data_IF_149770252603
#
_entry.id   IF_149770252603
#
_cell.length_a   1.000
_cell.length_b   1.000
_cell.length_c   1.000
_cell.angle_alpha   90.00
_cell.angle_beta   90.00
_cell.angle_gamma   90.00
#
_symmetry.space_group_name_H-M   'P 1'
#
loop_
_entity.id
_entity.type
_entity.pdbx_description
1 polymer ?
#
# COMPACT_ATOMS: atom_id res chain seq x y z
N UNK A 1 12.13 -15.24 5.27
CA UNK A 1 11.00 -14.27 4.23
C UNK A 1 10.78 -13.42 3.26
N UNK A 2 9.29 -13.47 2.21
CA UNK A 2 10.03 -13.03 0.88
C UNK A 2 9.13 -11.87 0.91
N UNK A 3 9.94 -10.46 0.68
CA UNK A 3 9.08 -9.66 0.39
C UNK A 3 8.39 -9.49 -0.58
N UNK A 4 6.66 -8.51 -0.32
CA UNK A 4 5.75 -8.65 -1.18
C UNK A 4 4.58 -7.13 -1.15
N UNK A 5 5.12 -6.74 -2.64
CA UNK A 5 4.48 -5.54 -3.04
C UNK A 5 2.97 -6.09 -3.65
N UNK A 6 2.27 -5.64 -3.14
CA UNK A 6 0.95 -5.40 -3.55
C UNK A 6 0.32 -3.84 -4.57
N UNK A 7 0.66 -3.93 -5.68
CA UNK A 7 -0.11 -2.71 -6.81
C UNK A 7 -1.48 -3.13 -6.79
N UNK A 8 -1.99 -1.90 -6.56
CA UNK A 8 -3.71 -1.97 -6.52
C UNK A 8 -4.52 -2.59 -5.28
N UNK A 9 -4.50 -1.70 -4.62
CA UNK A 9 -5.17 -2.11 -3.41
C UNK A 9 -7.04 -2.00 -3.15
N UNK A 10 -7.00 -1.98 -4.63
CA UNK A 10 -8.20 -2.81 -4.65
C UNK A 10 -8.83 -3.95 -4.05
N UNK A 11 -10.37 -4.29 -4.50
CA UNK A 11 -11.20 -5.51 -3.71
C UNK A 11 -10.82 -6.69 -3.51
N UNK A 12 -10.02 -7.05 -4.61
CA UNK A 12 -8.79 -8.02 -4.76
C UNK A 12 -7.40 -7.96 -4.06
N UNK A 13 -6.83 -6.25 -4.38
CA UNK A 13 -5.60 -6.32 -3.64
C UNK A 13 -5.78 -6.10 -1.95
N UNK A 14 -6.78 -5.90 -1.67
CA UNK A 14 -6.64 -5.88 -0.21
C UNK A 14 -6.94 -6.97 0.88
N UNK A 15 -7.84 -8.14 0.17
CA UNK A 15 -7.67 -9.55 0.60
C UNK A 15 -6.56 -10.23 0.44
N UNK A 16 -5.85 -9.73 -0.50
CA UNK A 16 -4.35 -10.77 -1.04
C UNK A 16 -3.18 -9.64 -0.04
N UNK A 17 -3.01 -8.61 0.14
CA UNK A 17 -2.45 -8.02 1.30
C UNK A 17 -2.94 -8.68 2.68
N UNK A 18 -3.65 -8.92 3.14
CA UNK A 18 -4.23 -9.38 4.24
C UNK A 18 -3.58 -10.91 4.38
N UNK A 19 -4.26 -11.71 3.01
CA UNK A 19 -3.53 -13.24 2.94
C UNK A 19 -1.82 -13.62 3.67
N UNK A 20 -1.35 -12.16 2.63
CA UNK A 20 0.60 -12.23 2.76
C UNK A 20 0.73 -11.83 4.15
N UNK A 21 0.12 -11.16 4.73
CA UNK A 21 0.44 -10.60 5.95
C UNK A 21 0.22 -11.85 7.54
N UNK A 22 -1.02 -12.68 7.30
CA UNK A 22 -0.98 -14.05 7.59
C UNK A 22 0.67 -15.71 7.26
N UNK A 23 0.43 -15.04 6.54
CA UNK A 23 1.61 -16.02 6.42
C UNK A 23 2.78 -15.98 6.59
N UNK A 24 3.53 -16.92 7.72
CA UNK A 24 4.50 -17.03 8.27
C UNK A 24 5.99 -16.79 7.71
N UNK A 25 5.99 -17.69 6.06
CA UNK A 25 7.23 -17.04 5.43
C UNK A 25 7.25 -15.81 4.53
N UNK A 26 6.19 -15.04 4.78
CA UNK A 26 6.52 -13.58 3.72
C UNK A 26 6.11 -12.52 4.70
N UNK A 27 6.57 -11.16 3.94
CA UNK A 27 6.12 -10.02 4.49
C UNK A 27 5.70 -9.11 3.67
N UNK A 28 4.48 -8.23 4.23
CA UNK A 28 4.31 -7.42 3.53
C UNK A 28 5.16 -6.00 3.11
N UNK A 29 5.71 -6.23 2.50
CA UNK A 29 6.24 -4.51 1.77
C UNK A 29 5.88 -3.33 1.90
N UNK A 30 4.41 -3.61 1.16
CA UNK A 30 3.69 -2.44 1.16
C UNK A 30 3.09 -2.62 0.61
N UNK A 31 1.76 -0.70 0.57
CA UNK A 31 0.79 -1.42 -1.11
C UNK A 31 0.33 -0.44 -1.44
N UNK A 32 0.18 -0.30 -2.41
CA UNK A 32 0.54 0.59 -3.62
C UNK A 32 -0.91 0.84 -4.34
N UNK A 33 -1.33 2.42 -4.67
CA UNK A 33 -2.76 2.79 -5.34
C UNK A 33 -2.33 4.75 -6.06
N UNK A 34 -3.24 4.67 -6.83
CA UNK A 34 -3.62 5.94 -7.02
C UNK A 34 -4.71 6.40 -6.74
N UNK A 35 -5.60 5.64 -5.88
CA UNK A 35 -6.67 6.27 -5.22
C UNK A 35 -6.69 6.76 -3.84
N UNK A 36 -7.11 7.30 -3.64
CA UNK A 36 -6.99 8.50 -2.10
C UNK A 36 -7.95 8.16 -1.13
N UNK A 37 -8.88 7.58 -1.57
CA UNK A 37 -10.52 7.57 -0.31
C UNK A 37 -10.27 6.36 1.00
N UNK A 38 -11.51 6.40 1.46
CA UNK A 38 -11.09 5.78 2.71
C UNK A 38 -10.78 4.09 2.50
N UNK A 39 -10.54 3.81 1.24
CA UNK A 39 -9.77 2.62 1.44
C UNK A 39 -8.56 2.12 1.81
N UNK A 40 -7.65 3.54 0.93
CA UNK A 40 -6.47 3.50 1.89
C UNK A 40 -5.96 3.91 2.78
N UNK A 41 -7.15 4.20 3.76
CA UNK A 41 -7.05 4.46 5.23
C UNK A 41 -7.21 3.43 5.86
N UNK A 42 -8.05 2.72 5.28
CA UNK A 42 -8.44 1.09 5.53
C UNK A 42 -7.09 0.18 6.14
N UNK A 43 -6.13 0.60 4.80
CA UNK A 43 -4.50 0.29 4.84
C UNK A 43 -4.07 0.70 6.17
N UNK A 44 -3.83 2.12 6.35
CA UNK A 44 -3.04 2.87 7.12
C UNK A 44 -3.51 2.04 9.00
N UNK A 45 -5.02 2.04 8.94
CA UNK A 45 -5.45 1.17 10.23
C UNK A 45 -5.34 -0.33 10.32
N UNK A 46 -4.48 -0.92 9.75
CA UNK A 46 -4.11 -2.48 9.69
C UNK A 46 -2.38 -1.99 9.94
N UNK A 47 -1.98 -1.15 9.89
CA UNK A 47 -0.36 -0.60 9.98
C UNK A 47 0.38 -1.02 8.31
N UNK A 48 -0.27 -1.26 7.24
CA UNK A 48 0.51 -1.23 6.37
C UNK A 48 0.84 -0.29 5.69
N UNK A 49 1.95 0.07 5.42
CA UNK A 49 2.92 0.87 4.48
C UNK A 49 2.19 1.57 3.41
N UNK A 50 1.64 2.48 2.94
CA UNK A 50 1.04 2.80 1.48
C UNK A 50 2.05 3.75 0.64
N UNK A 51 2.38 3.76 -0.57
CA UNK A 51 2.75 4.24 -1.74
C UNK A 51 1.84 4.67 -2.47
N UNK A 52 2.29 5.59 -3.25
CA UNK A 52 1.77 6.12 -4.19
C UNK A 52 2.60 5.52 -5.73
N UNK A 53 1.46 5.31 -6.73
CA UNK A 53 1.70 4.58 -8.31
C UNK A 53 2.48 5.89 -8.78
N UNK A 54 1.79 6.99 -8.35
CA UNK A 54 2.41 8.28 -9.32
C UNK A 54 2.36 9.36 -8.64
N UNK A 55 2.82 10.78 -8.84
CA UNK A 55 3.12 11.89 -8.25
C UNK A 55 2.23 12.66 -7.80
N UNK A 56 1.07 12.45 -9.19
CA UNK A 56 -0.39 12.93 -8.85
C UNK A 56 -1.14 12.29 -7.24
N UNK A 57 -1.07 11.19 -7.43
CA UNK A 57 -1.59 10.44 -6.45
C UNK A 57 -0.80 10.52 -4.98
N UNK A 58 0.44 10.69 -5.13
CA UNK A 58 0.98 11.32 -3.67
C UNK A 58 0.66 12.56 -3.27
N UNK A 59 0.36 13.56 -4.36
CA UNK A 59 -0.16 14.96 -3.63
C UNK A 59 -1.53 14.68 -3.30
N UNK A 60 -2.15 13.95 -4.18
CA UNK A 60 -3.64 14.18 -3.54
C UNK A 60 -3.91 12.96 -2.42
N UNK A 61 -3.12 11.83 -2.35
CA UNK A 61 -3.27 11.34 -0.52
C UNK A 61 -2.53 12.12 0.10
N UNK A 62 -1.83 13.12 0.29
CA UNK A 62 -1.24 13.69 0.93
C UNK A 62 -1.99 15.00 1.39
N UNK A 63 -2.38 15.62 0.17
CA UNK A 63 -3.27 17.04 0.26
C UNK A 63 -5.14 16.19 1.45
N UNK A 64 -5.25 15.02 1.52
CA UNK A 64 -7.10 14.11 2.15
C UNK A 64 -5.69 13.97 3.67
N UNK A 65 -4.71 14.23 3.58
CA UNK A 65 -3.79 13.53 5.50
C UNK A 65 -3.66 12.02 5.49
N UNK A 66 -3.43 11.60 3.97
CA UNK A 66 -3.31 9.82 4.37
C UNK A 66 -1.73 10.15 4.08
N UNK A 67 -0.90 9.25 5.33
CA UNK A 67 0.40 9.32 5.31
C UNK A 67 0.99 8.07 4.33
N UNK A 68 1.85 8.81 3.04
CA UNK A 68 2.43 8.08 2.10
C UNK A 68 3.67 7.96 2.05
N UNK A 69 3.80 6.57 2.67
CA UNK A 69 5.41 5.88 2.74
C UNK A 69 6.10 6.09 1.59
N UNK A 70 6.29 6.46 0.41
CA UNK A 70 6.57 6.59 -0.84
C UNK A 70 6.38 6.76 -2.07
N UNK A 71 7.04 6.48 -3.09
CA UNK A 71 6.86 6.04 -4.58
C UNK A 71 6.68 4.46 -4.74
N UNK A 72 6.24 3.95 -5.71
CA UNK A 72 5.57 2.61 -6.08
C UNK A 72 7.19 2.27 -6.45
N UNK A 73 8.39 3.58 -6.87
CA UNK A 73 9.80 2.47 -7.32
C UNK A 73 10.41 2.27 -5.97
N UNK A 74 10.30 3.20 -5.06
CA UNK A 74 11.05 3.07 -3.36
C UNK A 74 10.21 1.99 -2.82
N UNK A 75 8.94 1.62 -3.54
CA UNK A 75 8.22 0.05 -2.93
C UNK A 75 9.28 -0.86 -3.72
N UNK A 76 9.34 -0.76 -4.94
CA UNK A 76 9.80 -2.20 -5.84
C UNK A 76 11.14 -2.20 -5.16
N UNK A 77 12.15 -1.40 -4.86
CA UNK A 77 13.13 -1.76 -4.23
C UNK A 77 13.64 -2.83 -2.75
N UNK A 78 12.29 -2.53 -2.02
CA UNK A 78 12.50 -3.38 -0.67
C UNK A 78 12.01 -4.97 -1.16
#
# INVERSE_FOLDING_TARGET
MKNIAVIGYGVIGKRVADAVNLQDDMNLAGVCDIISDWRIQTALEKGFAVFAATEEADKEMRSVGISVAGSMQELLER
#
